data_IF_013316640389
#
_entry.id   IF_013316640389
#
_cell.length_a   1.000
_cell.length_b   1.000
_cell.length_c   1.000
_cell.angle_alpha   90.00
_cell.angle_beta   90.00
_cell.angle_gamma   90.00
#
_symmetry.space_group_name_H-M   'P 1'
#
loop_
_entity.id
_entity.type
_entity.pdbx_description
1 polymer ?
#
# COMPACT_ATOMS: atom_id res chain seq x y z
N UNK A 1 -9.93 -3.20 -1.52
CA UNK A 1 -8.75 -2.48 -2.63
C UNK A 1 -7.86 -3.47 -2.97
N UNK A 2 -8.13 -4.66 -2.65
CA UNK A 2 -7.58 -5.82 -3.57
C UNK A 2 -8.11 -6.22 -4.71
N UNK A 3 -9.53 -5.92 -4.55
CA UNK A 3 -11.00 -6.10 -5.75
C UNK A 3 -11.44 -4.31 -5.82
N UNK A 4 -11.55 -3.97 -7.08
CA UNK A 4 -12.23 -2.71 -7.01
C UNK A 4 -11.76 -1.86 -6.74
N UNK A 5 -10.46 -1.87 -6.31
CA UNK A 5 -9.66 -0.47 -6.21
C UNK A 5 -10.28 0.49 -4.96
N UNK A 6 -10.88 0.45 -4.32
CA UNK A 6 -11.39 0.89 -2.62
C UNK A 6 -11.01 0.97 -1.70
N UNK A 7 -10.20 1.63 -1.48
CA UNK A 7 -9.58 2.01 0.01
C UNK A 7 -10.14 2.83 1.00
N UNK A 8 -11.01 2.93 1.13
CA UNK A 8 -12.09 4.12 2.01
C UNK A 8 -12.39 3.00 3.19
N UNK A 9 -12.40 1.96 2.90
CA UNK A 9 -12.48 1.47 4.01
C UNK A 9 -11.22 1.12 4.97
N UNK A 10 -10.29 0.73 4.29
CA UNK A 10 -8.65 0.69 4.89
C UNK A 10 -8.64 2.05 5.64
N UNK A 11 -8.51 2.83 4.90
CA UNK A 11 -8.28 4.40 5.37
C UNK A 11 -8.89 5.18 6.71
N UNK A 12 -10.15 4.52 6.72
CA UNK A 12 -11.04 4.79 7.55
C UNK A 12 -10.58 3.93 9.31
N UNK A 13 -10.14 2.54 8.72
CA UNK A 13 -9.69 1.41 10.18
C UNK A 13 -8.14 2.05 10.57
N UNK A 14 -7.31 2.48 9.72
CA UNK A 14 -5.91 3.27 9.93
C UNK A 14 -6.56 4.99 10.87
N UNK A 15 -7.36 5.68 10.15
CA UNK A 15 -7.19 6.64 11.19
C UNK A 15 -8.43 6.50 12.51
N UNK A 16 -8.97 5.59 12.65
CA UNK A 16 -10.13 5.31 13.66
C UNK A 16 -8.98 4.50 15.01
N UNK A 17 -7.82 3.89 14.17
CA UNK A 17 -6.56 3.75 15.13
C UNK A 17 -5.67 4.53 15.45
N UNK A 18 -5.70 5.84 15.05
CA UNK A 18 -4.85 6.88 15.17
C UNK A 18 -3.63 6.96 14.47
N UNK A 19 -3.54 5.47 13.25
CA UNK A 19 -2.36 5.62 12.50
C UNK A 19 -1.93 6.61 11.45
N UNK A 20 -1.05 7.32 11.08
CA UNK A 20 -0.86 8.04 9.60
C UNK A 20 -1.07 6.87 8.12
N UNK A 21 -2.27 7.93 7.85
CA UNK A 21 -2.33 7.74 6.25
C UNK A 21 -2.37 8.21 5.11
N UNK A 22 -1.66 7.86 4.06
CA UNK A 22 -1.47 8.17 2.81
C UNK A 22 -2.59 7.81 1.59
N UNK A 23 -3.30 8.26 0.96
CA UNK A 23 -4.21 7.51 0.58
C UNK A 23 -3.77 8.31 -1.10
N UNK A 24 -3.84 6.77 -2.09
CA UNK A 24 -3.38 7.46 -3.43
C UNK A 24 -3.10 7.82 -4.05
N UNK A 25 -1.74 8.45 -3.79
CA UNK A 25 -0.25 9.33 -4.44
C UNK A 25 -0.51 9.54 -5.75
N UNK A 26 -0.82 8.30 -6.81
CA UNK A 26 -1.20 8.18 -8.51
C UNK A 26 -2.45 9.16 -8.83
N UNK A 27 -3.19 9.24 -7.65
CA UNK A 27 -4.40 9.78 -8.33
C UNK A 27 -5.47 9.06 -8.65
N UNK A 28 -5.23 7.43 -9.67
CA UNK A 28 -5.91 6.77 -10.45
C UNK A 28 -4.64 5.81 -10.46
N UNK A 29 -4.92 5.90 -11.52
CA UNK A 29 -4.26 4.42 -12.15
C UNK A 29 -2.86 4.38 -12.20
N UNK A 30 -1.86 3.94 -11.88
CA UNK A 30 -0.30 4.22 -11.86
C UNK A 30 -0.05 3.35 -13.28
N UNK A 31 0.60 3.41 -14.36
CA UNK A 31 0.95 3.08 -15.89
C UNK A 31 2.09 1.90 -15.44
N UNK A 32 2.74 0.78 -15.82
CA UNK A 32 3.70 0.25 -16.28
C UNK A 32 4.71 0.91 -16.45
N UNK A 33 5.80 1.41 -15.41
CA UNK A 33 6.94 1.75 -15.62
C UNK A 33 7.23 3.37 -15.09
N UNK A 34 6.00 3.82 -14.83
CA UNK A 34 5.41 5.35 -14.05
C UNK A 34 5.45 4.75 -13.00
N UNK A 35 6.00 5.75 -11.92
CA UNK A 35 6.51 6.17 -10.77
C UNK A 35 5.34 7.41 -10.02
N UNK A 36 4.86 7.32 -8.48
CA UNK A 36 4.86 8.28 -8.23
C UNK A 36 5.45 8.26 -6.62
N UNK A 37 5.22 9.53 -5.85
CA UNK A 37 6.01 9.35 -4.78
C UNK A 37 5.47 10.31 -3.69
N UNK A 38 5.02 9.80 -2.45
CA UNK A 38 4.67 10.74 -1.40
C UNK A 38 5.20 10.99 -0.21
N UNK A 39 5.05 12.00 0.40
CA UNK A 39 5.23 12.16 2.10
C UNK A 39 4.53 11.86 2.79
N UNK A 40 5.46 11.31 4.09
CA UNK A 40 4.44 10.86 5.33
C UNK A 40 5.31 11.14 6.42
N UNK A 41 4.53 11.99 7.11
CA UNK A 41 5.02 12.01 8.53
C UNK A 41 4.47 10.66 9.36
N UNK A 42 5.42 10.10 9.87
CA UNK A 42 5.72 8.96 10.74
C UNK A 42 4.88 8.82 11.94
N UNK A 43 4.81 10.27 12.53
CA UNK A 43 4.63 10.84 14.12
C UNK A 43 5.66 9.62 14.89
N UNK A 44 5.12 9.20 15.90
CA UNK A 44 5.49 8.24 16.70
C UNK A 44 5.33 6.79 16.73
N UNK A 45 5.02 6.65 15.34
CA UNK A 45 4.77 5.23 14.96
C UNK A 45 6.15 4.59 14.26
N UNK A 46 6.96 2.87 14.49
CA UNK A 46 7.75 2.82 14.35
C UNK A 46 7.84 1.79 12.99
N UNK A 47 6.58 1.40 12.15
CA UNK A 47 6.68 0.89 11.64
C UNK A 47 5.83 1.66 10.15
N UNK A 48 5.82 0.99 9.10
CA UNK A 48 5.16 1.48 7.52
C UNK A 48 4.50 0.30 7.23
N UNK A 49 3.48 0.22 6.63
CA UNK A 49 2.88 -0.75 5.68
C UNK A 49 2.25 -0.40 4.66
N UNK A 50 2.13 -0.84 3.09
CA UNK A 50 2.35 -0.51 2.18
C UNK A 50 1.53 -1.63 1.55
N UNK A 51 0.30 -1.06 0.44
CA UNK A 51 -0.42 -2.03 -0.25
C UNK A 51 -0.89 -1.72 -1.69
N UNK A 52 -1.11 -1.71 -3.24
CA UNK A 52 -1.55 -2.03 -3.78
C UNK A 52 -2.01 -2.80 -4.65
N UNK A 53 -2.92 -2.59 -5.35
CA UNK A 53 -3.91 -3.47 -6.04
C UNK A 53 -3.29 -3.85 -7.29
N UNK A 54 -3.10 -4.90 -7.90
CA UNK A 54 -2.26 -4.77 -9.66
C UNK A 54 -3.43 -4.54 -10.56
N UNK A 55 -3.63 -4.08 -11.98
CA UNK A 55 -4.73 -4.31 -12.32
C UNK A 55 -3.91 -4.44 -14.05
N UNK A 56 -4.77 -5.31 -14.78
CA UNK A 56 -6.03 -6.17 -14.11
C UNK A 56 -5.57 -6.96 -13.66
N UNK A 57 -6.44 -7.30 -12.36
CA UNK A 57 -6.62 -9.04 -11.57
C UNK A 57 -7.69 -8.96 -10.77
N UNK A 58 -8.05 -10.05 -10.10
CA UNK A 58 -9.45 -10.25 -9.51
C UNK A 58 -9.06 -9.77 -8.19
N UNK A 59 -8.28 -10.05 -7.36
CA UNK A 59 -8.04 -10.02 -6.08
C UNK A 59 -6.94 -9.51 -6.11
N UNK A 60 -5.72 -9.65 -6.67
CA UNK A 60 -3.78 -9.70 -6.69
C UNK A 60 -3.77 -8.25 -6.20
N UNK A 61 -2.65 -7.63 -5.55
CA UNK A 61 -1.55 -6.97 -4.87
C UNK A 61 -0.31 -7.11 -4.53
N UNK A 62 -0.01 -5.87 -4.75
CA UNK A 62 1.37 -6.07 -3.84
C UNK A 62 1.19 -5.42 -1.93
N UNK A 63 2.26 -5.99 -1.65
CA UNK A 63 2.44 -5.15 -0.06
C UNK A 63 3.29 -5.17 0.48
N UNK A 64 3.90 -4.27 1.23
CA UNK A 64 5.14 -4.52 1.90
C UNK A 64 3.98 -4.25 3.39
N UNK A 65 4.20 -5.46 4.96
CA UNK A 65 3.88 -5.14 5.78
C UNK A 65 4.96 -5.09 6.96
N UNK A 66 4.69 -3.96 8.02
CA UNK A 66 5.08 -4.22 9.44
C UNK A 66 6.75 -4.01 9.20
N UNK A 67 7.20 -3.22 7.88
CA UNK A 67 8.33 -2.77 7.57
C UNK A 67 8.71 -1.74 9.16
N UNK A 68 10.16 -2.11 9.21
CA UNK A 68 10.48 -1.14 10.65
C UNK A 68 11.03 0.19 10.05
N UNK A 69 10.50 0.80 10.54
CA UNK A 69 10.98 2.80 10.04
C UNK A 69 12.56 2.75 10.32
N UNK A 70 13.88 2.89 9.69
CA UNK A 70 14.86 2.74 10.36
C UNK A 70 14.94 4.17 10.49
N UNK A 71 16.12 4.25 12.19
CA UNK A 71 16.13 5.53 13.00
C UNK A 71 17.33 6.33 12.81
N UNK A 72 18.04 5.78 11.14
CA UNK A 72 19.27 6.25 10.71
C UNK A 72 18.58 6.96 9.18
N UNK A 73 19.19 8.32 9.12
CA UNK A 73 18.49 9.17 7.88
C UNK A 73 19.41 8.37 6.83
N UNK A 74 18.75 8.12 5.67
CA UNK A 74 19.03 7.94 4.53
C UNK A 74 17.53 7.21 3.74
N UNK A 75 18.39 6.67 2.53
CA UNK A 75 17.50 6.05 1.31
C UNK A 75 17.72 4.42 1.52
N UNK A 76 16.25 4.01 1.60
CA UNK A 76 16.19 2.55 1.71
C UNK A 76 15.07 2.24 0.58
N UNK A 77 15.41 0.98 0.28
CA UNK A 77 14.29 0.12 -0.76
C UNK A 77 14.13 -0.88 -0.51
N UNK A 78 12.82 -0.97 -0.86
CA UNK A 78 12.21 -2.37 -0.54
C UNK A 78 11.50 -3.02 -2.10
N UNK A 79 11.52 -4.22 -2.33
CA UNK A 79 11.12 -5.21 -3.55
C UNK A 79 9.79 -5.34 -3.09
N UNK A 80 8.54 -4.96 -3.39
CA UNK A 80 7.51 -5.96 -3.19
C UNK A 80 7.01 -6.86 -3.55
N UNK A 81 6.37 -7.88 -3.14
CA UNK A 81 5.62 -9.37 -4.16
C UNK A 81 4.53 -8.67 -4.08
N UNK A 82 3.97 -9.72 -5.09
CA UNK A 82 2.64 -9.73 -5.46
C UNK A 82 2.01 -11.29 -4.38
N UNK A 83 0.77 -10.60 -4.02
CA UNK A 83 0.51 -11.21 -3.02
C UNK A 83 -1.49 -11.92 -3.59
N UNK A 84 -2.22 -12.72 -3.37
CA UNK A 84 -3.22 -13.12 -3.86
C UNK A 84 -3.99 -12.59 -2.32
N UNK A 85 -5.48 -12.26 -2.36
CA UNK A 85 -6.15 -11.77 -1.11
C UNK A 85 -7.13 -12.98 -0.63
N UNK A 86 -6.98 -13.97 -1.29
CA UNK A 86 -8.08 -14.94 -1.19
C UNK A 86 -9.63 -14.74 -1.15
N UNK A 87 -10.00 -14.02 -1.55
CA UNK A 87 -11.18 -13.70 -1.43
C UNK A 87 -12.01 -13.76 -2.46
N UNK A 88 -11.74 -14.34 -4.00
CA UNK A 88 -11.78 -14.88 -5.28
C UNK A 88 -11.74 -15.76 -5.48
N UNK A 89 -12.02 -16.55 -6.45
CA UNK A 89 -11.21 -17.92 -7.24
C UNK A 89 -10.24 -17.17 -8.22
N UNK A 90 -8.79 -17.73 -8.26
CA UNK A 90 -7.62 -17.41 -9.13
C UNK A 90 -8.74 -17.19 -10.86
N UNK A 91 -8.19 -16.63 -11.27
CA UNK A 91 -8.52 -15.99 -13.13
C UNK A 91 -7.26 -15.03 -13.81
N UNK A 92 -6.25 -14.14 -12.50
CA UNK A 92 -5.84 -13.72 -13.54
C UNK A 92 -4.76 -13.75 -14.46
#
# INVERSE_FOLDING_TARGET
MAEGGDISGLASVIGNAGGAVVENPAGGILNPGVATTFTLDSCDHGYLSLSAMLLPTNDGFVGLDSWKIPTEAGTYRATLRSYDAGTEANDE
#
